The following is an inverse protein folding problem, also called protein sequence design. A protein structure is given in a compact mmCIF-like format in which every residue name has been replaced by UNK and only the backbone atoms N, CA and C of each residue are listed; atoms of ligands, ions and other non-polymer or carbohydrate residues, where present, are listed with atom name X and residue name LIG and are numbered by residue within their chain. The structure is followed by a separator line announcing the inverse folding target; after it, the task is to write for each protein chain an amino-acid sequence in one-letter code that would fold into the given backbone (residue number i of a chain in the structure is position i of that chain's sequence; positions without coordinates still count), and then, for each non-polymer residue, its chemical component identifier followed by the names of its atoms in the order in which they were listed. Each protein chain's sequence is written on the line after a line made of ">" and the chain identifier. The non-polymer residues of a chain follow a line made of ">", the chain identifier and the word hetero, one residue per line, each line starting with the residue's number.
data_IF_405942804803
#
_entry.id   IF_405942804803
#
_cell.length_a   1.000
_cell.length_b   1.000
_cell.length_c   1.000
_cell.angle_alpha   90.00
_cell.angle_beta   90.00
_cell.angle_gamma   90.00
#
_symmetry.space_group_name_H-M   'P 1'
#
loop_
_entity.id
_entity.type
_entity.pdbx_description
1 polymer ?
#
# COMPACT_ATOMS: atom_id res chain seq x y z
N UNK A 1 5.91 -20.91 2.73
CA UNK A 1 5.23 -20.21 1.87
C UNK A 1 5.24 -18.98 2.02
N UNK A 2 5.51 -18.10 0.77
CA UNK A 2 5.52 -16.30 1.27
C UNK A 2 4.50 -15.44 0.87
N UNK A 3 3.89 -14.70 1.75
CA UNK A 3 3.00 -14.11 1.49
C UNK A 3 3.66 -12.67 0.71
N UNK A 4 3.03 -11.94 -0.51
CA UNK A 4 3.76 -11.02 -0.92
C UNK A 4 2.64 -9.70 -0.22
N UNK A 5 3.81 -8.89 0.48
CA UNK A 5 2.72 -7.37 0.83
C UNK A 5 3.44 -6.12 0.10
N UNK A 6 2.65 -5.24 -0.04
CA UNK A 6 3.30 -4.14 -0.81
C UNK A 6 1.59 -2.74 0.00
N UNK A 7 3.04 -1.96 -0.24
CA UNK A 7 1.83 -0.44 -0.01
C UNK A 7 1.49 0.69 -0.60
N UNK A 8 1.17 1.80 -0.59
CA UNK A 8 0.83 2.86 -1.36
C UNK A 8 -0.12 3.31 -0.75
N UNK A 9 0.05 4.80 -1.02
CA UNK A 9 -0.49 5.73 -0.49
C UNK A 9 -1.29 6.45 -1.72
N UNK A 10 -2.55 7.59 -1.49
CA UNK A 10 -3.49 8.63 -1.93
C UNK A 10 -2.73 9.08 -2.93
N UNK A 11 -2.06 9.66 -1.83
CA UNK A 11 -0.58 10.79 -2.42
C UNK A 11 0.68 10.39 -2.33
N UNK A 12 1.70 10.68 -3.28
CA UNK A 12 3.04 10.30 -3.34
C UNK A 12 4.01 10.81 -3.62
N UNK A 13 4.13 11.76 -2.69
CA UNK A 13 5.11 12.99 -2.74
C UNK A 13 6.15 12.74 -1.49
N UNK A 14 6.12 11.98 -0.25
CA UNK A 14 6.29 11.70 0.73
C UNK A 14 7.81 10.53 0.75
N UNK A 15 8.95 11.13 1.05
CA UNK A 15 10.33 10.47 1.75
C UNK A 15 9.55 9.64 2.94
N UNK A 16 9.76 8.56 3.50
CA UNK A 16 9.34 7.79 4.34
C UNK A 16 9.80 8.74 5.60
N UNK A 17 8.84 8.70 6.73
CA UNK A 17 9.32 9.47 7.82
C UNK A 17 10.44 8.79 8.50
N UNK A 18 11.20 9.71 8.71
CA UNK A 18 12.90 9.42 9.65
C UNK A 18 12.55 9.06 10.96
N UNK A 19 11.15 9.65 11.92
CA UNK A 19 10.14 8.70 12.89
C UNK A 19 10.04 7.80 12.67
N UNK A 20 9.45 7.16 11.93
CA UNK A 20 8.90 6.16 11.22
C UNK A 20 9.84 4.62 11.28
N UNK A 21 10.62 5.04 10.58
CA UNK A 21 12.16 4.22 10.52
C UNK A 21 12.57 3.88 11.98
N UNK A 22 12.98 4.65 12.45
CA UNK A 22 13.25 4.74 14.38
C UNK A 22 12.69 4.45 14.93
N UNK A 23 11.24 4.29 15.18
CA UNK A 23 10.36 3.83 16.44
C UNK A 23 10.47 2.13 15.58
N UNK A 24 10.31 1.85 14.22
CA UNK A 24 10.04 0.45 13.57
C UNK A 24 11.78 -0.28 14.02
N UNK A 25 12.76 0.34 13.80
CA UNK A 25 14.00 0.13 14.35
C UNK A 25 14.09 -0.84 15.53
N UNK A 26 13.50 -0.11 16.83
CA UNK A 26 13.66 -0.37 18.24
C UNK A 26 12.78 -1.92 17.97
N UNK A 27 11.82 -2.59 17.22
CA UNK A 27 11.29 -3.65 17.44
C UNK A 27 11.70 -4.54 16.62
N UNK A 28 12.77 -4.04 15.75
CA UNK A 28 13.52 -5.16 14.51
C UNK A 28 12.72 -5.33 13.11
N UNK A 29 11.89 -3.71 13.48
CA UNK A 29 11.26 -4.04 11.85
C UNK A 29 11.94 -3.18 10.81
N UNK A 30 12.67 -3.52 9.58
CA UNK A 30 13.29 -2.65 8.89
C UNK A 30 12.68 -1.47 7.91
N UNK A 31 12.99 -0.27 7.73
CA UNK A 31 11.79 0.17 7.33
C UNK A 31 12.39 1.64 6.15
N UNK A 32 14.05 1.29 6.12
CA UNK A 32 14.99 2.10 5.77
C UNK A 32 14.78 1.72 4.53
N UNK A 33 15.07 0.52 3.94
CA UNK A 33 15.17 0.16 2.22
C UNK A 33 13.29 0.04 1.42
N UNK A 34 12.39 0.44 2.61
CA UNK A 34 11.28 0.73 1.81
C UNK A 34 11.00 2.05 0.82
N UNK A 35 9.80 1.85 -0.18
CA UNK A 35 9.95 3.06 -1.41
C UNK A 35 8.39 3.42 -1.09
N UNK A 36 8.07 4.43 -0.72
CA UNK A 36 6.53 4.94 -1.15
C UNK A 36 6.17 5.16 -2.77
N UNK A 37 4.92 4.78 -2.54
CA UNK A 37 3.92 4.32 -4.12
C UNK A 37 2.79 4.98 -4.02
N UNK A 38 2.27 5.62 -4.83
CA UNK A 38 1.14 5.90 -5.13
C UNK A 38 0.47 5.14 -5.40
N UNK A 39 -1.14 4.85 -5.58
CA UNK A 39 -2.02 3.82 -6.10
C UNK A 39 -1.79 4.08 -7.58
N UNK A 40 -1.72 5.21 -8.37
CA UNK A 40 -1.34 5.89 -9.51
C UNK A 40 -0.11 5.32 -10.14
N UNK A 41 0.97 5.29 -9.53
CA UNK A 41 2.17 4.66 -10.09
C UNK A 41 2.22 2.47 -10.35
N UNK A 42 0.99 1.89 -9.36
CA UNK A 42 0.84 0.28 -9.62
C UNK A 42 -0.06 0.32 -10.39
N UNK A 43 -0.71 1.14 -10.99
CA UNK A 43 -1.54 0.98 -12.45
C UNK A 43 -0.94 1.23 -13.41
N UNK A 44 0.55 1.80 -13.93
CA UNK A 44 0.43 1.99 -15.23
C UNK A 44 1.85 0.98 -15.56
N UNK A 45 2.10 -0.07 -14.92
CA UNK A 45 3.47 -0.87 -14.70
C UNK A 45 3.46 -2.13 -14.19
N UNK A 46 2.04 -2.80 -14.60
CA UNK A 46 1.59 -4.38 -14.62
C UNK A 46 1.57 -4.28 -13.15
N UNK A 47 1.61 -4.37 -12.24
CA UNK A 47 0.95 -5.37 -10.97
C UNK A 47 -0.70 -4.64 -10.72
N UNK A 48 -1.44 -5.12 -11.39
CA UNK A 48 -2.28 -4.32 -11.38
C UNK A 48 -3.46 -4.82 -9.95
N UNK A 49 -3.88 -3.77 -9.17
CA UNK A 49 -4.30 -4.38 -7.82
C UNK A 49 -5.58 -5.19 -7.96
N UNK A 50 -5.94 -5.37 -8.65
CA UNK A 50 -6.48 -7.04 -8.71
C UNK A 50 -5.83 -7.91 -8.53
N UNK A 51 -4.61 -8.23 -8.85
CA UNK A 51 -3.53 -9.38 -8.48
C UNK A 51 -3.33 -9.61 -6.63
N UNK A 52 -4.38 -8.75 -6.28
CA UNK A 52 -4.37 -8.83 -4.54
C UNK A 52 -5.32 -9.86 -4.55
N UNK A 53 -5.02 -10.45 -3.31
CA UNK A 53 -6.51 -10.69 -2.72
C UNK A 53 -7.10 -9.61 -2.01
N UNK A 54 -6.41 -9.63 -1.18
CA UNK A 54 -6.94 -8.71 0.03
C UNK A 54 -6.09 -7.36 0.24
N UNK A 55 -7.19 -5.89 0.05
CA UNK A 55 -6.61 -4.10 0.06
C UNK A 55 -6.89 -4.17 1.74
N UNK A 56 -6.56 -3.75 2.57
CA UNK A 56 -6.23 -3.20 3.79
C UNK A 56 -6.17 -1.55 3.61
N UNK A 57 -7.44 -1.05 3.93
CA UNK A 57 -7.24 0.50 3.78
C UNK A 57 -7.09 0.97 5.15
N UNK A 58 -6.06 2.28 5.69
CA UNK A 58 -5.62 3.08 6.73
C UNK A 58 -6.32 3.80 6.87
N UNK A 59 -7.34 4.66 6.14
CA UNK A 59 -7.93 6.22 5.95
C UNK A 59 -9.56 5.49 4.97
N UNK A 60 -10.56 6.34 5.38
CA UNK A 60 -11.64 6.24 4.22
C UNK A 60 -11.63 6.45 3.45
N UNK A 61 -10.74 7.83 2.89
CA UNK A 61 -10.29 8.12 1.76
C UNK A 61 -9.75 6.75 0.84
N UNK A 62 -8.48 6.21 1.21
CA UNK A 62 -7.66 5.31 0.90
C UNK A 62 -8.67 4.34 0.67
N UNK A 63 -10.17 3.76 1.17
CA UNK A 63 -10.76 2.63 1.20
C UNK A 63 -11.30 2.87 -0.02
N UNK A 64 -11.86 4.35 -0.21
CA UNK A 64 -13.07 4.71 -1.31
C UNK A 64 -11.93 4.58 -2.98
N UNK A 65 -10.60 5.43 -2.53
CA UNK A 65 -9.60 5.02 -3.75
C UNK A 65 -9.86 3.73 -4.29
N UNK A 66 -9.64 3.06 -3.46
CA UNK A 66 -9.17 1.24 -3.55
C UNK A 66 -10.69 0.72 -3.66
N UNK A 67 -11.76 1.21 -3.02
CA UNK A 67 -12.94 0.30 -4.11
C UNK A 67 -13.32 0.78 -5.58
N UNK A 68 -12.59 1.94 -6.05
CA UNK A 68 -12.96 3.01 -7.03
C UNK A 68 -11.68 1.95 -8.24
N UNK A 69 -10.89 1.85 -7.71
CA UNK A 69 -9.45 0.73 -8.65
C UNK A 69 -10.02 -0.35 -8.67
N UNK A 70 -10.53 -1.19 -8.22
CA UNK A 70 -10.50 -2.60 -7.77
C UNK A 70 -12.37 -3.17 -8.27
N UNK A 71 -13.27 -1.47 -8.42
CA UNK A 71 -14.16 -2.22 -9.32
C UNK A 71 -14.57 -3.04 -10.49
N UNK A 72 -14.79 -4.32 -10.03
CA UNK A 72 -14.81 -5.43 -11.16
C UNK A 72 -14.09 -6.66 -10.90
N UNK A 73 -13.47 -6.20 -9.83
CA UNK A 73 -11.90 -7.56 -9.63
C UNK A 73 -12.61 -8.29 -8.35
N UNK A 74 -11.82 -9.44 -8.13
CA UNK A 74 -12.14 -10.35 -7.10
C UNK A 74 -10.88 -9.95 -6.39
N UNK A 75 -11.39 -8.68 -5.33
CA UNK A 75 -10.45 -8.24 -4.42
C UNK A 75 -11.31 -7.90 -3.70
N UNK A 76 -10.72 -8.50 -2.32
CA UNK A 76 -11.58 -7.92 -0.76
C UNK A 76 -10.70 -6.67 -0.47
N UNK A 77 -11.91 -5.44 -0.05
CA UNK A 77 -11.40 -4.00 0.60
C UNK A 77 -11.71 -4.19 2.25
N UNK A 78 -10.88 -4.28 3.00
CA UNK A 78 -10.63 -4.16 4.69
C UNK A 78 -10.63 -2.57 4.65
N UNK A 79 -11.54 -2.20 5.87
CA UNK A 79 -11.06 -0.77 6.38
C UNK A 79 -10.83 -0.87 7.67
#
# INVERSE_FOLDING_TARGET
>A
TGTYVQSAGVQNDMEIDGFSISVCAEIGVELSRHRSRSFEEMGPRGDDLSSFDVIVALSPHSHHRAQELTRGFSTEVVY
#
